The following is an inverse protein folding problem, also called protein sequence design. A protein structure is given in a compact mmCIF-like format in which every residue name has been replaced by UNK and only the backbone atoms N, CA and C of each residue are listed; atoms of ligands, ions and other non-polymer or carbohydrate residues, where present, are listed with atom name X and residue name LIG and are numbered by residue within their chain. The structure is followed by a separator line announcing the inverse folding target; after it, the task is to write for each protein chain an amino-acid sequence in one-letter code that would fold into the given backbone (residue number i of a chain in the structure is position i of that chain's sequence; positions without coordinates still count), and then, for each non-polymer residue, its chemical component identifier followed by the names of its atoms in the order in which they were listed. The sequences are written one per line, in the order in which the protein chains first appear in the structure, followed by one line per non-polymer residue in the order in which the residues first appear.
data_IF_928409810377
#
_entry.id   IF_928409810377
#
_cell.length_a   1.000
_cell.length_b   1.000
_cell.length_c   1.000
_cell.angle_alpha   90.00
_cell.angle_beta   90.00
_cell.angle_gamma   90.00
#
_symmetry.space_group_name_H-M   'P 1'
#
loop_
_entity.id
_entity.type
_entity.pdbx_description
1 polymer ?
#
# COMPACT_ATOMS: atom_id res chain seq x y z
N UNK A 1 23.85 -5.76 16.92
CA UNK A 1 22.38 -5.59 15.97
C UNK A 1 21.88 -4.45 15.50
N UNK A 2 21.62 -3.68 17.04
CA UNK A 2 21.52 -2.64 17.14
C UNK A 2 21.71 -1.31 15.74
N UNK A 3 22.91 -1.71 14.80
CA UNK A 3 23.01 -0.59 13.86
C UNK A 3 22.57 -0.56 12.41
N UNK A 4 21.89 -1.51 12.39
CA UNK A 4 21.06 -1.36 11.42
C UNK A 4 19.43 -1.11 11.17
N UNK A 5 18.67 -0.94 12.06
CA UNK A 5 17.48 -0.53 13.02
C UNK A 5 17.44 0.76 12.58
N UNK A 6 16.19 1.28 11.20
CA UNK A 6 16.13 2.50 10.74
C UNK A 6 14.74 3.11 11.76
N UNK A 7 14.84 3.81 12.17
CA UNK A 7 13.62 4.57 12.94
C UNK A 7 13.17 5.58 11.76
N UNK A 8 13.20 5.45 10.88
CA UNK A 8 12.58 6.40 10.10
C UNK A 8 10.97 6.12 9.82
N UNK A 9 10.40 7.15 10.26
CA UNK A 9 8.55 7.17 9.75
C UNK A 9 7.77 6.97 8.62
N UNK A 10 9.05 7.63 7.45
CA UNK A 10 8.85 8.33 6.09
C UNK A 10 9.39 6.98 4.80
N UNK A 11 9.41 5.77 5.63
CA UNK A 11 9.64 4.99 4.50
C UNK A 11 8.71 3.72 4.67
N UNK A 12 8.48 2.89 3.86
CA UNK A 12 7.67 1.63 4.12
C UNK A 12 9.15 0.33 4.78
N UNK A 13 8.92 -0.52 6.07
CA UNK A 13 9.62 -1.12 6.64
C UNK A 13 10.00 -2.47 5.32
N UNK A 14 8.88 -2.74 5.09
CA UNK A 14 8.67 -4.36 4.51
C UNK A 14 10.03 -4.37 3.42
N UNK A 15 9.53 -3.10 2.55
CA UNK A 15 10.40 -2.49 1.47
C UNK A 15 11.87 -2.50 1.43
N UNK A 16 11.84 -1.85 2.68
CA UNK A 16 13.38 -1.31 2.99
C UNK A 16 14.19 -2.58 3.16
N UNK A 17 13.13 -3.28 4.22
CA UNK A 17 13.82 -5.07 4.45
C UNK A 17 14.06 -5.94 3.26
N UNK A 18 13.20 -6.00 2.35
CA UNK A 18 13.26 -6.69 1.47
C UNK A 18 14.75 -6.07 0.41
N UNK A 19 14.57 -4.78 0.34
CA UNK A 19 16.11 -4.54 -0.50
C UNK A 19 17.65 -5.01 0.09
N UNK A 20 17.23 -4.37 1.59
CA UNK A 20 18.47 -4.96 2.23
C UNK A 20 18.91 -6.56 2.38
N UNK A 21 17.48 -7.37 2.40
CA UNK A 21 18.02 -9.06 2.31
C UNK A 21 18.71 -9.25 0.68
N UNK A 22 18.17 -8.77 -0.31
CA UNK A 22 18.35 -8.71 -1.45
C UNK A 22 20.37 -8.15 -1.82
N UNK A 23 20.18 -7.31 -0.82
CA UNK A 23 21.62 -6.76 -1.30
C UNK A 23 22.96 -7.72 -0.52
N UNK A 24 22.07 -9.10 0.60
CA UNK A 24 23.21 -9.72 1.09
C UNK A 24 23.39 -10.99 0.37
N UNK A 25 22.52 -11.00 -0.88
CA UNK A 25 22.37 -12.06 -1.52
C UNK A 25 21.23 -13.24 -1.20
N UNK A 26 20.30 -12.70 -0.78
CA UNK A 26 19.10 -13.40 -0.01
C UNK A 26 17.88 -13.42 -1.23
N UNK A 27 17.34 -14.31 -1.42
CA UNK A 27 15.79 -14.66 -2.07
C UNK A 27 14.84 -14.59 -1.58
N UNK A 28 13.99 -13.39 -2.22
CA UNK A 28 12.39 -13.60 -1.54
C UNK A 28 11.76 -14.49 -2.20
N UNK A 29 11.42 -15.27 -1.48
CA UNK A 29 10.42 -16.63 -1.85
C UNK A 29 8.86 -16.07 -1.69
N UNK A 30 7.72 -16.15 -2.60
CA UNK A 30 6.42 -16.06 -2.13
C UNK A 30 6.32 -17.86 -2.31
N UNK A 31 5.71 -18.19 -0.80
CA UNK A 31 4.86 -19.14 -1.03
C UNK A 31 3.67 -19.97 -1.28
N UNK A 32 3.15 -20.47 -2.55
CA UNK A 32 1.72 -20.54 -3.01
C UNK A 32 0.41 -21.21 -1.63
N UNK A 33 1.22 -21.62 -1.04
CA UNK A 33 0.31 -22.22 0.28
C UNK A 33 0.38 -21.64 1.18
N UNK A 34 1.17 -20.56 0.95
CA UNK A 34 0.63 -19.11 2.38
C UNK A 34 0.21 -18.16 1.87
N UNK A 35 -0.68 -18.16 0.66
CA UNK A 35 -1.71 -17.38 -0.15
C UNK A 35 -2.98 -16.83 1.78
N UNK A 36 -2.75 -15.19 1.51
CA UNK A 36 -3.68 -14.49 2.02
C UNK A 36 -4.49 -13.57 1.18
N UNK A 37 -6.06 -13.27 1.75
CA UNK A 37 -7.05 -12.83 1.19
C UNK A 37 -6.05 -11.33 1.62
N UNK A 38 -6.39 -10.22 0.34
CA UNK A 38 -5.81 -8.85 0.26
C UNK A 38 -7.23 -8.16 0.67
N UNK A 39 -6.59 -7.25 2.39
CA UNK A 39 -8.09 -6.55 3.00
C UNK A 39 -8.11 -5.84 2.05
N UNK A 40 -9.10 -5.08 1.25
CA UNK A 40 -9.31 -3.75 0.51
C UNK A 40 -9.33 -2.82 1.20
N UNK A 41 -8.80 -2.85 2.51
CA UNK A 41 -8.67 -1.28 3.55
C UNK A 41 -7.90 -0.32 2.59
N UNK A 42 -7.03 -1.13 1.70
CA UNK A 42 -6.15 0.60 0.66
C UNK A 42 -7.24 0.87 0.05
N UNK A 43 -7.85 0.26 -0.63
CA UNK A 43 -8.80 0.68 -1.35
C UNK A 43 -9.99 1.47 -1.20
N UNK A 44 -10.15 2.23 0.18
CA UNK A 44 -10.65 2.93 0.75
C UNK A 44 -10.22 4.08 1.37
N UNK A 45 -8.76 3.93 1.18
CA UNK A 45 -8.09 5.27 1.55
C UNK A 45 -7.77 6.21 0.79
N UNK A 46 -8.13 7.50 1.30
CA UNK A 46 -8.45 8.78 0.10
C UNK A 46 -7.76 8.92 -0.50
N UNK A 47 -7.22 10.29 -1.46
CA UNK A 47 -6.60 9.49 -2.70
C UNK A 47 -5.50 11.06 -1.89
N UNK A 48 -5.57 11.72 -0.91
CA UNK A 48 -4.46 12.73 0.15
C UNK A 48 -3.85 11.41 0.59
N UNK A 49 -4.38 10.59 1.41
CA UNK A 49 -3.30 10.10 2.63
C UNK A 49 -2.66 8.89 1.49
N UNK A 50 -3.25 8.10 0.45
CA UNK A 50 -2.32 7.16 -0.38
C UNK A 50 -1.58 8.14 -1.19
N UNK A 51 -1.42 9.58 -1.64
CA UNK A 51 -0.25 9.68 -1.80
C UNK A 51 1.00 10.08 -1.32
N UNK A 52 0.80 10.19 0.17
CA UNK A 52 1.66 9.55 1.37
C UNK A 52 2.50 8.74 1.01
N UNK A 53 1.47 7.67 1.35
CA UNK A 53 1.96 6.08 1.25
C UNK A 53 2.55 5.53 0.21
N UNK A 54 2.83 6.46 -1.10
CA UNK A 54 3.22 6.77 -1.94
C UNK A 54 4.76 7.29 -2.09
N UNK A 55 4.63 8.66 -1.46
CA UNK A 55 6.01 9.40 -0.93
C UNK A 55 6.52 8.57 -0.36
N UNK A 56 6.67 7.28 0.99
CA UNK A 56 7.12 6.61 1.25
C UNK A 56 8.09 5.06 0.42
N UNK A 57 7.20 5.18 -0.16
CA UNK A 57 7.44 4.11 -1.51
C UNK A 57 9.36 4.72 -2.11
N UNK A 58 8.87 6.14 -2.98
CA UNK A 58 9.83 7.15 -3.25
C UNK A 58 10.59 7.45 -2.12
N UNK A 59 10.42 7.17 -0.69
CA UNK A 59 11.81 7.59 0.08
C UNK A 59 12.68 6.58 0.16
N UNK A 60 12.25 5.00 0.53
CA UNK A 60 12.76 3.91 0.19
C UNK A 60 13.81 3.49 -0.90
N UNK A 61 13.15 3.70 -2.63
CA UNK A 61 13.93 3.90 -3.39
C UNK A 61 14.98 4.97 -3.23
N UNK A 62 14.75 5.55 -3.16
CA UNK A 62 15.64 7.06 -2.91
C UNK A 62 17.08 6.17 -2.06
N UNK A 63 16.42 6.33 -0.54
CA UNK A 63 17.18 5.51 -0.12
C UNK A 63 18.43 4.23 -0.10
N UNK A 64 18.13 3.63 -1.07
CA UNK A 64 18.69 2.39 -1.94
C UNK A 64 19.57 3.04 -3.07
N UNK A 65 19.27 4.26 -3.59
CA UNK A 65 20.18 4.51 -4.99
C UNK A 65 19.38 4.12 -6.27
N UNK A 66 18.07 3.51 -5.89
CA UNK A 66 17.56 2.66 -7.38
C UNK A 66 16.12 3.91 -8.08
N UNK A 67 16.43 4.87 -7.57
CA UNK A 67 15.03 5.70 -7.98
C UNK A 67 15.35 5.80 -9.03
N UNK A 68 14.75 5.54 -10.31
CA UNK A 68 14.87 6.35 -12.10
C UNK A 68 13.71 6.70 -11.95
N UNK A 69 13.42 7.17 -13.45
CA UNK A 69 12.70 7.34 -14.31
C UNK A 69 10.89 6.53 -14.48
N UNK A 70 11.54 5.16 -14.45
CA UNK A 70 10.45 4.46 -14.69
C UNK A 70 9.57 4.09 -13.49
N UNK A 71 10.29 4.15 -12.36
CA UNK A 71 9.87 3.79 -11.00
C UNK A 71 9.03 5.61 -10.45
N UNK A 72 9.14 6.48 -11.03
CA UNK A 72 8.70 7.83 -10.31
C UNK A 72 7.51 7.95 -11.90
N UNK A 73 7.79 7.35 -12.75
CA UNK A 73 6.58 6.91 -13.78
C UNK A 73 5.05 6.44 -13.05
N UNK A 74 6.06 4.95 -12.30
CA UNK A 74 4.98 3.83 -12.49
C UNK A 74 3.90 4.45 -10.69
N UNK A 75 5.27 5.23 -9.93
CA UNK A 75 3.96 5.47 -9.27
C UNK A 75 2.94 7.00 -8.74
N UNK A 76 3.37 7.51 -9.48
CA UNK A 76 2.45 8.58 -10.44
C UNK A 76 1.65 7.96 -11.43
N UNK A 77 1.56 6.97 -11.73
CA UNK A 77 0.69 5.88 -12.50
C UNK A 77 -0.31 5.65 -11.43
N UNK A 78 0.33 4.62 -10.43
CA UNK A 78 -0.69 3.94 -9.68
C UNK A 78 -1.12 4.90 -8.65
N UNK A 79 -0.92 6.18 -8.46
CA UNK A 79 -1.68 7.20 -7.26
C UNK A 79 -2.76 7.55 -8.11
N UNK A 80 -1.99 7.79 -9.68
CA UNK A 80 -3.34 8.34 -10.32
C UNK A 80 -4.95 7.45 -10.86
N UNK A 81 -4.35 6.56 -10.84
CA UNK A 81 -4.93 4.60 -11.16
C UNK A 81 -6.18 4.94 -9.53
N UNK A 82 -5.32 4.41 -8.89
CA UNK A 82 -5.85 4.75 -7.37
C UNK A 82 -7.05 6.34 -7.13
N UNK A 83 -6.54 7.27 -7.67
CA UNK A 83 -7.66 8.56 -7.42
C UNK A 83 -8.80 8.28 -8.27
N UNK A 84 -8.49 7.69 -9.56
CA UNK A 84 -9.75 7.48 -10.12
C UNK A 84 -10.67 6.11 -10.22
N UNK A 85 -9.91 5.03 -9.05
CA UNK A 85 -11.09 3.95 -8.61
C UNK A 85 -11.57 3.92 -7.27
N UNK A 86 -10.88 5.06 -6.68
CA UNK A 86 -11.47 5.69 -5.43
C UNK A 86 -12.91 5.63 -4.92
N UNK A 87 -13.45 6.57 -6.03
CA UNK A 87 -15.33 6.72 -5.93
C UNK A 87 -15.74 5.44 -6.20
N UNK A 88 -15.13 4.77 -7.03
CA UNK A 88 -15.67 3.04 -7.29
C UNK A 88 -15.87 2.46 -6.06
N UNK A 89 -14.69 2.21 -5.01
CA UNK A 89 -14.36 1.46 -4.00
C UNK A 89 -15.48 1.91 -2.89
N UNK A 90 -15.68 3.71 -2.88
CA UNK A 90 -15.97 4.04 -1.72
C UNK A 90 -18.06 4.22 -2.36
N UNK A 91 -18.01 3.97 -3.37
CA UNK A 91 -19.84 3.63 -4.10
C UNK A 91 -19.99 2.12 -3.74
N UNK A 92 -19.00 1.16 -3.56
CA UNK A 92 -19.71 -0.22 -3.76
C UNK A 92 -19.46 -0.84 -2.31
N UNK A 93 -20.64 -1.39 -2.17
CA UNK A 93 -21.04 -1.98 -1.14
C UNK A 93 -20.69 -3.42 -1.01
N UNK A 94 -19.59 -3.76 -0.46
CA UNK A 94 -19.19 -5.21 -0.58
C UNK A 94 -19.69 -6.07 0.11
N UNK A 95 -20.84 -5.52 0.87
CA UNK A 95 -21.94 -6.55 1.76
C UNK A 95 -23.07 -7.07 0.95
N UNK A 96 -23.53 -5.99 0.17
CA UNK A 96 -24.80 -6.12 -0.20
C UNK A 96 -24.55 -6.28 -2.03
N UNK A 97 -22.96 -6.23 -2.51
CA UNK A 97 -22.81 -6.58 -4.10
C UNK A 97 -23.36 -5.15 -4.85
N UNK A 98 -23.59 -4.15 -4.12
CA UNK A 98 -24.30 -2.98 -4.92
C UNK A 98 -23.54 -1.75 -4.89
N UNK A 99 -23.79 -0.82 -5.98
CA UNK A 99 -23.23 0.64 -5.33
C UNK A 99 -24.73 1.46 -5.08
N UNK A 100 -23.70 2.05 -4.21
CA UNK A 100 -24.33 3.06 -3.05
C UNK A 100 -24.31 4.64 -3.29
N UNK A 101 -24.70 5.56 -3.87
CA UNK A 101 -23.47 6.49 -4.24
C UNK A 101 -23.85 7.68 -3.09
N UNK A 102 -25.10 7.30 -2.01
CA UNK A 102 -25.03 7.63 -0.44
C UNK A 102 -23.85 7.80 0.34
N UNK A 103 -22.95 6.68 0.08
CA UNK A 103 -22.05 6.41 0.95
C UNK A 103 -20.26 6.80 0.62
N UNK A 104 -20.69 7.75 -1.12
CA UNK A 104 -19.57 8.49 -1.91
C UNK A 104 -19.73 9.92 -0.54
N UNK A 105 -20.34 10.14 0.32
CA UNK A 105 -20.55 11.23 1.38
C UNK A 105 -20.76 11.01 3.04
N UNK A 106 -20.86 9.85 2.88
CA UNK A 106 -20.42 9.40 4.40
C UNK A 106 -19.37 9.06 4.81
N UNK A 107 -19.33 8.71 6.14
CA UNK A 107 -17.88 8.65 6.63
C UNK A 107 -17.42 7.16 6.63
N UNK A 108 -16.16 6.86 6.09
CA UNK A 108 -15.99 5.52 6.04
C UNK A 108 -15.32 4.84 7.71
N UNK A 109 -16.69 4.15 7.53
CA UNK A 109 -16.21 2.67 8.47
C UNK A 109 -15.28 2.20 7.64
N UNK A 110 -14.07 2.12 8.80
CA UNK A 110 -12.97 0.97 8.08
C UNK A 110 -13.58 -0.30 8.32
N UNK A 111 -13.18 -0.90 7.51
CA UNK A 111 -13.43 -2.42 8.01
C UNK A 111 -12.88 -3.10 8.67
N UNK A 112 -13.37 -3.74 10.18
CA UNK A 112 -13.16 -4.11 11.36
C UNK A 112 -12.53 -5.09 10.91
N UNK A 113 -11.36 -5.65 11.00
CA UNK A 113 -10.50 -7.08 11.24
C UNK A 113 -11.21 -7.82 11.80
N UNK A 114 -11.56 -9.46 11.25
CA UNK A 114 -12.19 -10.22 12.26
C UNK A 114 -11.27 -10.65 12.79
N UNK A 115 -10.88 -9.95 13.92
CA UNK A 115 -10.00 -10.61 15.21
C UNK A 115 -11.36 -11.79 15.77
N UNK A 116 -11.07 -13.04 15.42
CA UNK A 116 -11.41 -14.36 16.24
C UNK A 116 -10.72 -14.52 17.25
N UNK A 117 -11.39 -13.96 18.09
CA UNK A 117 -10.81 -14.28 19.90
C UNK A 117 -11.01 -15.58 20.37
#
# INVERSE_FOLDING_TARGET
MRKNLSERTDIHEDMDLSICLQKIGLTIGQCDSMRVETSGRRGETPPREYSKYNRASESVLRLHNIMNWRFKFLIRLDTVVHALAWPIYRAYNFEQERFEFRRLFGKSQGRIMPVNQ
#
